data_IF_560401549422
#
_entry.id   IF_560401549422
#
_cell.length_a   1.000
_cell.length_b   1.000
_cell.length_c   1.000
_cell.angle_alpha   90.00
_cell.angle_beta   90.00
_cell.angle_gamma   90.00
#
_symmetry.space_group_name_H-M   'P 1'
#
loop_
_entity.id
_entity.type
_entity.pdbx_description
1 polymer ?
#
# COMPACT_ATOMS: atom_id res chain seq x y z
N UNK A 1 17.69 -34.53 -0.23
CA UNK A 1 17.01 -34.22 0.89
C UNK A 1 16.70 -32.85 0.10
N UNK A 2 15.37 -32.96 -0.47
CA UNK A 2 14.59 -31.64 -1.30
C UNK A 2 14.48 -30.66 0.05
N UNK A 3 14.92 -29.40 0.46
CA UNK A 3 14.75 -28.56 1.27
C UNK A 3 13.04 -27.75 0.78
N UNK A 4 12.21 -27.99 1.39
CA UNK A 4 11.10 -27.60 1.24
C UNK A 4 11.43 -25.77 1.26
N UNK A 5 11.41 -25.19 -0.05
CA UNK A 5 11.72 -23.76 0.31
C UNK A 5 10.31 -23.24 0.50
N UNK A 6 9.78 -22.52 1.58
CA UNK A 6 8.48 -22.08 2.19
C UNK A 6 8.46 -20.83 0.74
N UNK A 7 7.50 -21.10 0.39
CA UNK A 7 6.99 -19.75 -0.57
C UNK A 7 6.53 -18.09 0.40
N UNK A 8 7.16 -17.08 0.20
CA UNK A 8 6.75 -16.10 0.87
C UNK A 8 5.40 -15.89 0.64
N UNK A 9 4.73 -15.49 2.19
CA UNK A 9 3.74 -14.73 1.71
C UNK A 9 3.27 -13.41 1.24
N UNK A 10 2.67 -12.66 0.56
CA UNK A 10 2.81 -11.93 -0.18
C UNK A 10 2.97 -10.57 0.55
N UNK A 11 2.89 -10.34 2.04
CA UNK A 11 3.12 -9.42 3.09
C UNK A 11 5.07 -9.49 2.94
N UNK A 12 5.50 -10.51 3.37
CA UNK A 12 7.04 -10.81 3.14
C UNK A 12 7.55 -10.19 1.51
N UNK A 13 7.01 -10.89 0.84
CA UNK A 13 7.30 -10.00 -0.70
C UNK A 13 7.57 -8.38 -0.64
N UNK A 14 6.30 -8.19 0.19
CA UNK A 14 6.10 -6.78 -0.08
C UNK A 14 6.99 -5.85 0.91
N UNK A 15 7.50 -6.47 1.91
CA UNK A 15 8.87 -5.93 2.83
C UNK A 15 8.31 -6.12 4.01
N UNK A 16 7.37 -6.71 3.99
CA UNK A 16 6.44 -7.06 5.77
C UNK A 16 5.76 -5.87 6.30
N UNK A 17 4.78 -5.53 7.20
CA UNK A 17 4.21 -4.08 7.78
C UNK A 17 4.64 -2.94 7.24
N UNK A 18 6.06 -2.67 7.32
CA UNK A 18 6.48 -1.23 6.70
C UNK A 18 6.53 -1.19 5.52
N UNK A 19 6.99 -1.91 4.66
CA UNK A 19 6.69 -1.71 2.76
C UNK A 19 5.21 -1.66 2.65
N UNK A 20 4.10 -2.24 3.63
CA UNK A 20 2.72 -1.73 3.11
C UNK A 20 2.73 -0.49 3.70
N UNK A 21 3.05 0.14 4.71
CA UNK A 21 2.58 1.26 5.32
C UNK A 21 3.42 2.53 4.60
N UNK A 22 5.01 2.02 3.54
CA UNK A 22 4.87 2.72 2.62
C UNK A 22 4.56 3.18 1.89
N UNK A 23 3.88 1.88 1.41
CA UNK A 23 3.16 1.91 -0.02
C UNK A 23 1.86 2.85 -0.19
N UNK A 24 1.63 2.16 1.04
CA UNK A 24 -0.17 3.18 1.46
C UNK A 24 0.16 4.40 1.75
N UNK A 25 1.25 5.09 1.91
CA UNK A 25 1.80 6.58 2.33
C UNK A 25 1.83 7.17 1.08
N UNK A 26 2.34 6.24 -0.17
CA UNK A 26 2.86 6.87 -1.47
C UNK A 26 1.70 6.80 -1.99
N UNK A 27 0.84 6.02 -1.41
CA UNK A 27 -0.66 5.89 -2.17
C UNK A 27 -1.49 7.43 -2.04
N UNK A 28 -2.16 7.56 -0.70
CA UNK A 28 -2.33 8.74 -0.10
C UNK A 28 -1.43 10.17 -0.50
N UNK A 29 -0.14 10.05 -1.03
CA UNK A 29 0.43 11.36 -1.35
C UNK A 29 0.02 11.32 -2.51
N UNK A 30 0.05 10.75 -3.63
CA UNK A 30 -0.43 10.86 -5.09
C UNK A 30 -2.22 11.19 -5.20
N UNK A 31 -2.73 10.51 -4.43
CA UNK A 31 -4.60 10.56 -4.86
C UNK A 31 -4.79 11.70 -4.99
N UNK A 32 -4.40 12.42 -3.89
CA UNK A 32 -5.54 13.82 -4.10
C UNK A 32 -4.68 14.62 -5.81
N UNK A 33 -3.76 14.08 -6.09
CA UNK A 33 -3.32 15.04 -7.40
C UNK A 33 -3.91 14.26 -8.49
N UNK A 34 -4.63 13.24 -8.60
CA UNK A 34 -5.00 12.54 -9.98
C UNK A 34 -6.04 13.43 -9.95
N UNK A 35 -6.46 13.61 -11.19
CA UNK A 35 -7.59 14.54 -12.14
C UNK A 35 -8.48 13.57 -12.16
N UNK A 36 -8.55 12.43 -11.89
CA UNK A 36 -9.59 10.82 -11.94
C UNK A 36 -10.17 10.93 -10.69
N UNK A 37 -9.13 10.88 -9.79
CA UNK A 37 -8.66 9.68 -8.54
C UNK A 37 -9.33 10.65 -7.62
N UNK A 38 -8.79 12.13 -7.51
CA UNK A 38 -9.13 12.97 -6.64
C UNK A 38 -10.48 13.44 -6.39
N UNK A 39 -11.71 13.40 -7.17
CA UNK A 39 -13.43 13.59 -7.34
C UNK A 39 -13.53 13.00 -5.76
N UNK A 40 -13.45 11.30 -6.03
CA UNK A 40 -13.78 10.12 -5.63
C UNK A 40 -13.23 10.33 -3.89
N UNK A 41 -11.64 10.79 -4.02
CA UNK A 41 -11.44 11.12 -2.18
C UNK A 41 -11.58 12.30 -1.71
N UNK A 42 -12.42 13.20 -2.36
CA UNK A 42 -12.26 14.77 -2.11
C UNK A 42 -13.51 15.12 -0.74
N UNK A 43 -13.79 14.12 -0.29
CA UNK A 43 -14.40 14.02 1.36
C UNK A 43 -14.23 13.04 2.34
N UNK A 44 -12.54 12.54 2.13
CA UNK A 44 -12.22 11.53 2.85
C UNK A 44 -11.63 12.40 3.94
N UNK A 45 -11.53 11.78 5.52
CA UNK A 45 -11.37 12.58 6.60
C UNK A 45 -9.60 12.44 6.09
N UNK A 46 -8.82 13.37 6.96
CA UNK A 46 -7.72 13.70 7.04
C UNK A 46 -6.82 12.13 7.67
N UNK A 47 -7.89 11.74 8.94
CA UNK A 47 -7.29 10.70 9.69
C UNK A 47 -7.23 9.18 9.01
N UNK A 48 -8.09 9.70 7.51
CA UNK A 48 -7.74 8.14 6.94
C UNK A 48 -6.32 7.63 6.27
N UNK A 49 -5.78 9.02 6.06
CA UNK A 49 -4.27 8.99 5.17
C UNK A 49 -3.49 8.52 5.90
#
# INVERSE_FOLDING_TARGET
>A
MTESRTVPTLAEWAGGLEGLRALTKRFYEKVPHDPHLAPVFAQMDPRHA
#
